data_IF_064382100610
#
_entry.id   IF_064382100610
#
_cell.length_a   1.000
_cell.length_b   1.000
_cell.length_c   1.000
_cell.angle_alpha   90.00
_cell.angle_beta   90.00
_cell.angle_gamma   90.00
#
_symmetry.space_group_name_H-M   'P 1'
#
loop_
_entity.id
_entity.type
_entity.pdbx_description
1 polymer ?
#
# COMPACT_ATOMS: atom_id res chain seq x y z
N UNK A 1 32.66 -23.23 16.75
CA UNK A 1 33.06 -21.33 16.92
C UNK A 1 31.44 -20.66 16.80
N UNK A 2 31.25 -20.74 18.35
CA UNK A 2 29.87 -19.78 18.97
C UNK A 2 30.20 -19.13 19.67
N UNK A 3 31.04 -17.61 18.61
CA UNK A 3 30.85 -16.75 20.35
C UNK A 3 29.88 -16.12 20.64
N UNK A 4 29.05 -15.90 22.19
CA UNK A 4 27.97 -15.31 22.21
C UNK A 4 28.13 -13.75 21.53
N UNK A 5 26.59 -14.02 21.44
CA UNK A 5 25.92 -12.64 20.30
C UNK A 5 26.38 -11.07 21.03
N UNK A 6 27.17 -10.16 20.66
CA UNK A 6 27.28 -8.81 21.55
C UNK A 6 25.85 -8.36 21.82
N UNK A 7 25.41 -8.17 23.47
CA UNK A 7 23.98 -7.84 23.71
C UNK A 7 23.13 -6.59 23.12
N UNK A 8 23.86 -6.16 22.50
CA UNK A 8 23.42 -5.23 21.54
C UNK A 8 22.86 -5.84 20.17
N UNK A 9 23.20 -7.03 19.71
CA UNK A 9 22.52 -7.92 18.77
C UNK A 9 21.33 -8.41 19.32
N UNK A 10 21.66 -9.16 20.70
CA UNK A 10 20.93 -10.09 21.20
C UNK A 10 19.83 -9.21 21.51
N UNK A 11 19.58 -8.06 22.35
CA UNK A 11 18.72 -7.46 22.43
C UNK A 11 17.36 -6.47 21.25
N UNK A 12 18.40 -6.60 20.08
CA UNK A 12 17.48 -6.25 18.56
C UNK A 12 16.83 -7.28 18.33
N UNK A 13 17.37 -8.63 18.41
CA UNK A 13 16.85 -10.17 18.06
C UNK A 13 15.45 -10.33 18.80
N UNK A 14 15.69 -10.12 20.25
CA UNK A 14 14.52 -9.96 21.02
C UNK A 14 13.15 -9.36 20.79
N UNK A 15 13.84 -7.80 20.62
CA UNK A 15 12.29 -7.47 20.65
C UNK A 15 12.21 -6.51 18.85
N UNK A 16 12.91 -7.80 17.61
CA UNK A 16 12.27 -7.89 16.50
C UNK A 16 11.14 -8.40 16.01
N UNK A 17 10.08 -7.37 15.39
CA UNK A 17 9.08 -8.32 15.40
C UNK A 17 9.01 -8.33 13.50
N UNK A 18 8.12 -9.48 12.80
CA UNK A 18 7.36 -9.91 11.63
C UNK A 18 7.13 -8.45 11.27
N UNK A 19 6.17 -7.55 12.30
CA UNK A 19 5.11 -6.65 11.72
C UNK A 19 6.37 -5.72 11.28
N UNK A 20 7.50 -5.74 12.14
CA UNK A 20 8.27 -3.92 11.80
C UNK A 20 8.37 -3.90 10.44
N UNK A 21 8.25 -4.42 9.41
CA UNK A 21 8.14 -4.82 8.21
C UNK A 21 7.07 -3.32 7.70
N UNK A 22 5.96 -3.37 7.87
CA UNK A 22 4.89 -2.45 7.97
C UNK A 22 5.08 -1.32 9.35
N UNK A 23 4.88 -1.38 10.50
CA UNK A 23 4.72 -0.78 11.95
C UNK A 23 5.96 -0.05 12.01
N UNK A 24 7.17 -0.29 11.55
CA UNK A 24 8.63 0.15 12.76
C UNK A 24 8.84 1.56 11.78
N UNK A 25 8.97 2.50 12.55
CA UNK A 25 8.75 4.03 12.19
C UNK A 25 10.31 4.53 11.44
N UNK A 26 11.13 4.14 12.19
CA UNK A 26 12.51 4.30 12.50
C UNK A 26 13.74 3.43 11.88
N UNK A 27 14.81 2.96 11.50
CA UNK A 27 15.69 2.25 11.60
C UNK A 27 15.43 1.17 10.48
N UNK A 28 15.88 0.48 10.45
CA UNK A 28 16.18 -1.24 9.47
C UNK A 28 15.17 -1.96 9.39
N UNK A 29 13.98 -2.21 8.57
CA UNK A 29 13.86 -3.60 8.52
C UNK A 29 13.66 -4.43 7.61
N UNK A 30 13.91 -5.59 7.40
CA UNK A 30 14.02 -6.68 6.64
C UNK A 30 12.88 -6.81 5.56
N UNK A 31 12.63 -6.71 4.45
CA UNK A 31 11.29 -6.99 3.43
C UNK A 31 11.75 -7.23 2.25
N UNK A 32 11.10 -7.90 1.73
CA UNK A 32 10.72 -8.39 0.30
C UNK A 32 10.43 -7.24 -0.59
N UNK A 33 10.30 -7.35 -1.94
CA UNK A 33 10.12 -6.16 -2.70
C UNK A 33 8.58 -6.04 -2.40
N UNK A 34 8.26 -7.44 -2.54
CA UNK A 34 6.07 -7.11 -2.55
C UNK A 34 5.63 -6.34 -1.33
N UNK A 35 6.84 -6.77 -0.19
CA UNK A 35 6.09 -6.25 1.36
C UNK A 35 6.60 -5.01 1.11
N UNK A 36 7.97 -4.56 0.46
CA UNK A 36 8.33 -2.32 0.21
C UNK A 36 6.75 -1.94 -0.88
N UNK A 37 6.37 -2.89 -1.56
CA UNK A 37 5.24 -2.21 -2.30
C UNK A 37 4.12 -2.03 -1.82
N UNK A 38 3.55 -2.77 -0.38
CA UNK A 38 2.35 -3.59 0.59
C UNK A 38 2.78 -1.78 1.40
N UNK A 39 3.98 -1.60 2.04
CA UNK A 39 4.53 -0.58 3.16
C UNK A 39 4.66 1.09 2.09
N UNK A 40 4.23 0.72 1.07
CA UNK A 40 4.75 2.38 0.51
C UNK A 40 3.26 3.35 0.28
N UNK A 41 2.02 3.02 0.33
CA UNK A 41 0.72 3.47 0.61
C UNK A 41 1.21 3.95 1.91
N UNK A 42 1.54 3.01 2.63
CA UNK A 42 1.35 4.18 4.38
C UNK A 42 2.15 4.51 4.32
N UNK A 43 3.29 4.91 3.73
CA UNK A 43 4.39 5.50 3.64
C UNK A 43 4.14 7.13 2.97
N UNK A 44 3.04 6.94 1.62
CA UNK A 44 2.46 8.18 1.70
C UNK A 44 1.55 8.69 2.27
N UNK A 45 0.40 7.96 3.31
CA UNK A 45 -0.37 8.55 3.60
C UNK A 45 0.60 8.97 5.12
N UNK A 46 1.43 8.48 5.48
CA UNK A 46 2.08 9.37 6.20
C UNK A 46 2.78 10.76 6.33
N UNK A 47 3.73 10.73 4.80
CA UNK A 47 4.37 11.86 3.95
C UNK A 47 2.70 12.98 4.03
N UNK A 48 1.64 13.21 3.62
CA UNK A 48 0.65 13.34 3.25
C UNK A 48 0.53 14.31 4.37
N UNK A 49 -0.19 13.36 6.02
CA UNK A 49 0.00 13.59 7.37
C UNK A 49 0.90 14.79 7.87
N UNK A 50 2.25 14.30 7.13
CA UNK A 50 3.42 15.46 8.09
C UNK A 50 2.96 16.93 7.10
N UNK A 51 2.48 16.97 5.89
CA UNK A 51 1.88 17.98 5.10
C UNK A 51 0.79 18.07 5.68
N UNK A 52 0.02 18.19 6.48
CA UNK A 52 -1.00 18.82 7.46
C UNK A 52 -2.68 18.29 5.96
N UNK A 53 -2.21 17.11 5.53
CA UNK A 53 -3.27 16.49 4.71
C UNK A 53 -4.25 15.18 5.14
N UNK A 54 -5.46 14.96 5.44
CA UNK A 54 -6.01 14.10 5.32
C UNK A 54 -6.40 13.12 4.72
N UNK A 55 -5.77 12.13 4.23
CA UNK A 55 -5.69 11.68 2.63
C UNK A 55 -6.48 10.39 2.86
N UNK A 56 -7.24 10.02 1.94
CA UNK A 56 -7.56 8.22 2.53
C UNK A 56 -6.58 7.28 0.97
N UNK A 57 -6.27 6.41 1.16
CA UNK A 57 -5.87 5.68 -0.01
C UNK A 57 -6.42 4.35 -0.61
N UNK A 58 -6.74 4.67 -2.44
CA UNK A 58 -7.18 3.17 -2.42
C UNK A 58 -6.45 2.58 -3.59
N UNK A 59 -6.15 1.01 -3.09
CA UNK A 59 -5.49 0.33 -4.26
C UNK A 59 -6.45 -0.73 -4.74
N UNK A 60 -6.39 -0.65 -6.21
CA UNK A 60 -6.95 -1.85 -6.85
C UNK A 60 -5.96 -2.26 -8.37
N UNK A 61 -6.50 -3.52 -8.81
CA UNK A 61 -5.70 -3.93 -9.49
C UNK A 61 -5.48 -5.34 -9.78
N UNK A 62 -5.70 -5.88 -11.04
CA UNK A 62 -5.82 -7.58 -11.38
C UNK A 62 -4.22 -7.83 -11.12
N UNK A 63 -4.29 -9.31 -11.29
CA UNK A 63 -3.19 -10.71 -10.81
C UNK A 63 -2.91 -11.25 -12.03
N UNK A 64 -1.65 -10.74 -11.97
CA UNK A 64 -0.69 -11.17 -12.47
C UNK A 64 0.76 -11.61 -12.92
N UNK A 65 2.04 -12.34 -13.20
CA UNK A 65 3.01 -12.12 -13.06
C UNK A 65 3.45 -10.95 -13.35
N UNK A 66 4.34 -10.21 -13.31
CA UNK A 66 5.42 -10.09 -11.98
C UNK A 66 4.56 -10.33 -10.54
N UNK A 67 3.53 -9.41 -10.49
CA UNK A 67 2.75 -9.07 -9.30
C UNK A 67 2.11 -10.05 -8.85
N UNK A 68 1.88 -11.25 -9.03
CA UNK A 68 1.23 -12.78 -8.46
C UNK A 68 0.65 -12.86 -7.55
N UNK A 69 1.88 -12.42 -6.36
CA UNK A 69 1.88 -12.35 -4.94
C UNK A 69 1.55 -10.82 -4.19
N UNK A 70 1.37 -10.00 -4.96
CA UNK A 70 1.10 -8.56 -4.44
C UNK A 70 -0.46 -8.29 -4.27
N UNK A 71 -1.28 -9.30 -4.31
CA UNK A 71 -2.53 -9.25 -3.87
C UNK A 71 -2.65 -9.80 -2.70
N UNK A 72 -2.02 -11.02 -2.30
CA UNK A 72 -2.08 -11.30 -1.58
C UNK A 72 -0.90 -11.04 0.13
N UNK A 73 -0.20 -10.65 -0.77
CA UNK A 73 0.75 -9.55 0.42
C UNK A 73 -0.28 -8.37 1.26
N UNK A 74 -1.25 -7.55 0.02
CA UNK A 74 -1.97 -6.46 0.65
C UNK A 74 -3.06 -7.07 1.60
N UNK A 75 -3.35 -8.36 1.04
CA UNK A 75 -4.94 -9.21 2.09
C UNK A 75 -3.99 -9.40 3.17
N UNK A 76 -3.12 -9.77 3.27
CA UNK A 76 -2.25 -9.72 4.64
C UNK A 76 -1.87 -8.94 5.39
N UNK A 77 -1.85 -7.91 4.97
CA UNK A 77 -1.44 -6.38 5.85
C UNK A 77 -2.79 -5.22 5.91
N UNK A 78 -3.78 -6.39 5.56
CA UNK A 78 -5.27 -5.69 5.80
C UNK A 78 -5.22 -4.69 6.84
N UNK A 79 -5.15 -5.32 7.98
CA UNK A 79 -5.25 -4.62 9.07
C UNK A 79 -3.98 -3.21 9.41
N UNK A 80 -3.03 -3.45 9.06
CA UNK A 80 -2.28 -2.30 8.75
C UNK A 80 -2.50 -1.10 7.53
N UNK A 81 -3.38 -1.63 6.72
CA UNK A 81 -3.65 -0.41 5.60
C UNK A 81 -5.14 0.18 6.15
N UNK A 82 -5.99 -0.55 6.89
CA UNK A 82 -7.19 0.17 7.28
C UNK A 82 -6.87 1.49 8.45
N UNK A 83 -5.91 0.67 9.31
CA UNK A 83 -5.07 1.43 10.16
C UNK A 83 -5.01 2.52 9.46
N UNK A 84 -4.72 3.28 8.20
CA UNK A 84 -4.34 4.00 7.52
C UNK A 84 -5.04 4.86 6.38
N UNK A 85 -6.70 4.43 7.04
CA UNK A 85 -7.31 4.97 5.76
C UNK A 85 -7.11 4.43 4.35
N UNK A 86 -6.52 3.02 3.88
CA UNK A 86 -6.12 2.36 2.97
C UNK A 86 -7.05 0.84 2.49
N UNK A 87 -8.14 1.31 1.24
CA UNK A 87 -8.60 0.32 0.92
C UNK A 87 -7.80 -0.45 -0.22
N UNK A 88 -7.84 -1.57 -0.10
CA UNK A 88 -7.29 -2.65 -1.41
C UNK A 88 -8.86 -3.51 -1.72
N UNK A 89 -9.26 -3.17 -2.84
CA UNK A 89 -10.18 -3.57 -3.51
C UNK A 89 -9.44 -4.31 -5.02
N UNK A 90 -9.55 -5.88 -5.08
CA UNK A 90 -9.14 -6.25 -6.05
C UNK A 90 -10.08 -5.96 -7.17
N UNK A 91 -9.65 -5.81 -8.87
CA UNK A 91 -10.47 -6.12 -9.95
C UNK A 91 -10.58 -6.99 -10.30
N UNK A 92 -11.65 -7.45 -11.32
CA UNK A 92 -12.19 -8.63 -12.22
C UNK A 92 -11.06 -8.44 -13.38
N UNK A 93 -10.75 -6.74 -13.56
CA UNK A 93 -9.90 -7.19 -14.39
C UNK A 93 -8.84 -5.47 -14.57
N UNK A 94 -7.53 -5.22 -15.52
CA UNK A 94 -7.02 -4.11 -14.78
C UNK A 94 -7.69 -2.49 -15.60
N UNK A 95 -9.19 -3.04 -16.23
CA UNK A 95 -9.51 -1.80 -16.62
C UNK A 95 -10.97 -1.30 -15.22
N UNK A 96 -11.02 -2.21 -14.90
CA UNK A 96 -12.26 -2.10 -14.03
C UNK A 96 -11.52 -1.40 -12.74
N UNK A 97 -10.10 -2.09 -12.73
CA UNK A 97 -9.20 -1.72 -11.69
C UNK A 97 -9.29 -0.12 -11.91
N UNK A 98 -8.69 -0.20 -12.92
CA UNK A 98 -8.10 1.55 -13.22
C UNK A 98 -9.33 2.01 -12.71
N UNK A 99 -10.62 2.43 -13.28
CA UNK A 99 -12.23 2.86 -13.03
C UNK A 99 -12.35 3.26 -11.68
N UNK A 100 -11.94 2.08 -11.31
CA UNK A 100 -12.39 2.19 -9.45
C UNK A 100 -11.37 3.06 -9.04
N UNK A 101 -10.18 3.32 -9.35
CA UNK A 101 -9.20 4.07 -8.76
C UNK A 101 -9.45 5.42 -9.08
N UNK A 102 -9.77 5.82 -10.41
CA UNK A 102 -10.27 7.31 -11.31
C UNK A 102 -11.40 7.67 -10.09
N UNK A 103 -12.72 6.36 -10.10
CA UNK A 103 -14.03 6.56 -8.96
C UNK A 103 -13.65 6.93 -7.43
N UNK A 104 -12.86 6.68 -7.06
CA UNK A 104 -12.14 7.19 -5.74
C UNK A 104 -12.15 8.09 -5.73
N UNK A 105 -11.47 8.78 -6.29
CA UNK A 105 -10.95 10.59 -6.11
C UNK A 105 -12.12 11.37 -6.96
N UNK A 106 -13.63 11.07 -7.07
CA UNK A 106 -14.55 12.00 -7.39
C UNK A 106 -15.33 12.52 -6.48
N UNK A 107 -14.36 12.95 -5.17
CA UNK A 107 -14.80 13.54 -3.99
C UNK A 107 -15.54 14.33 -4.42
N UNK A 108 -15.57 15.32 -5.35
CA UNK A 108 -16.50 16.92 -5.73
C UNK A 108 -18.03 16.28 -5.64
N UNK A 109 -17.90 14.94 -5.68
CA UNK A 109 -19.62 14.77 -6.71
C UNK A 109 -20.39 14.60 -5.38
N UNK A 110 -19.61 14.02 -4.29
CA UNK A 110 -20.58 13.76 -3.22
C UNK A 110 -19.74 14.68 -1.93
N UNK A 111 -20.11 15.87 -2.21
CA UNK A 111 -19.01 17.31 -0.90
C UNK A 111 -19.84 17.23 0.53
N UNK A 112 -21.00 16.40 0.60
CA UNK A 112 -21.42 16.59 1.96
C UNK A 112 -21.38 15.44 2.56
N UNK A 113 -20.47 14.03 1.95
CA UNK A 113 -20.62 12.96 2.37
C UNK A 113 -18.68 12.82 2.53
N UNK A 114 -17.85 14.21 1.85
CA UNK A 114 -16.23 13.96 1.78
C UNK A 114 -15.86 13.54 3.75
N UNK A 115 -15.15 12.78 3.77
CA UNK A 115 -14.32 12.61 5.17
C UNK A 115 -12.88 12.87 4.98
N UNK A 116 -12.80 12.83 3.37
CA UNK A 116 -10.65 13.00 3.41
C UNK A 116 -10.47 14.19 2.31
N UNK A 117 -9.48 14.96 2.37
CA UNK A 117 -9.14 16.47 1.80
C UNK A 117 -8.73 15.58 -0.03
N UNK A 118 -8.42 14.79 -0.04
CA UNK A 118 -8.05 13.94 -1.24
C UNK A 118 -8.01 12.00 -1.13
N UNK A 119 -8.12 11.86 -2.06
CA UNK A 119 -7.77 10.15 -2.03
C UNK A 119 -6.18 9.66 -3.21
N UNK A 120 -5.59 9.40 -2.73
CA UNK A 120 -4.35 8.67 -3.58
C UNK A 120 -4.89 7.32 -3.89
N UNK A 121 -4.76 7.30 -5.34
CA UNK A 121 -5.03 6.02 -6.20
C UNK A 121 -3.23 4.93 -6.20
N UNK A 122 -3.79 3.99 -6.17
CA UNK A 122 -2.45 2.95 -6.72
C UNK A 122 -3.08 2.28 -7.75
N UNK A 123 -2.92 1.98 -8.79
CA UNK A 123 -3.56 1.13 -9.75
C UNK A 123 -2.17 0.04 -10.23
N UNK A 124 -2.07 -1.16 -10.18
CA UNK A 124 -1.41 -2.06 -10.38
C UNK A 124 -1.61 -2.79 -11.67
N UNK A 125 -1.14 -4.30 -12.46
CA UNK A 125 -1.29 -4.65 -13.49
C UNK A 125 -0.05 -4.84 -14.28
N UNK A 126 -0.62 -5.72 -15.62
CA UNK A 126 0.27 -5.93 -16.55
C UNK A 126 0.70 -5.03 -17.74
N UNK A 127 1.75 -4.85 -18.64
CA UNK A 127 2.11 -4.44 -19.62
C UNK A 127 0.56 -4.05 -20.79
N UNK A 128 0.39 -4.99 -21.37
CA UNK A 128 -0.82 -5.23 -21.78
C UNK A 128 -2.05 -4.32 -21.22
N UNK A 129 -2.41 -4.27 -19.88
CA UNK A 129 -3.72 -3.84 -19.45
C UNK A 129 -2.85 -2.09 -18.86
N UNK A 130 -1.84 -1.67 -19.35
CA UNK A 130 -1.70 -0.20 -19.36
C UNK A 130 -2.06 0.24 -20.61
N UNK A 131 -1.77 -0.50 -21.75
CA UNK A 131 -2.05 0.04 -22.79
C UNK A 131 -3.89 0.19 -22.44
N UNK A 132 -4.54 -0.83 -22.51
CA UNK A 132 -6.20 -0.72 -22.01
C UNK A 132 -6.61 0.72 -21.34
N UNK A 133 -6.10 0.68 -20.68
CA UNK A 133 -6.78 1.85 -18.99
C UNK A 133 -5.85 3.21 -19.79
N UNK A 134 -5.48 3.52 -20.90
CA UNK A 134 -4.87 4.93 -21.00
C UNK A 134 -6.07 5.90 -21.21
N UNK A 135 -7.17 5.61 -21.37
CA UNK A 135 -8.39 6.64 -21.50
C UNK A 135 -9.03 7.02 -19.82
N UNK A 136 -8.73 5.74 -19.27
CA UNK A 136 -8.77 5.73 -17.43
C UNK A 136 -7.77 7.06 -17.06
N UNK A 137 -6.06 6.74 -17.53
CA UNK A 137 -5.15 7.72 -16.96
C UNK A 137 -4.81 8.95 -17.65
N UNK A 138 -5.41 9.13 -18.46
CA UNK A 138 -5.45 10.53 -19.26
C UNK A 138 -6.75 11.51 -18.89
#
# INVERSE_FOLDING_TARGET
MNAPLPESIRKAIETVSLDDKYALENGRALMSGTQALVRLPMLQKKRDALNGLNTGGFISGYRGSPLGGYDQALWQAKKHLAAQNIVFQPGVNEELAATAVWGSQQLDLYPQSNKFDGVFGIWYGKGPGVDRCSDVFK
#
